data_IF_225295643645
#
_entry.id   IF_225295643645
#
_cell.length_a   1.000
_cell.length_b   1.000
_cell.length_c   1.000
_cell.angle_alpha   90.00
_cell.angle_beta   90.00
_cell.angle_gamma   90.00
#
_symmetry.space_group_name_H-M   'P 1'
#
loop_
_entity.id
_entity.type
_entity.pdbx_description
1 polymer ?
#
# COMPACT_ATOMS: atom_id res chain seq x y z
N UNK A 1 -7.58 18.25 -20.03
CA UNK A 1 -7.06 17.39 -19.72
C UNK A 1 -6.57 17.14 -18.44
N UNK A 2 -7.18 16.12 -17.15
CA UNK A 2 -6.70 15.82 -16.29
C UNK A 2 -6.43 14.28 -16.06
N UNK A 3 -5.07 14.38 -16.01
CA UNK A 3 -3.64 13.51 -15.90
C UNK A 3 -4.06 12.83 -14.27
N UNK A 4 -3.62 11.72 -13.97
CA UNK A 4 -3.44 11.26 -12.39
C UNK A 4 -2.26 11.21 -12.33
N UNK A 5 -1.62 11.44 -11.01
CA UNK A 5 -0.31 12.33 -10.58
C UNK A 5 0.61 11.36 -9.36
N UNK A 6 1.16 10.32 -9.05
CA UNK A 6 1.31 10.24 -7.69
C UNK A 6 2.89 10.49 -7.44
N UNK A 7 2.89 11.21 -6.02
CA UNK A 7 4.23 11.34 -5.22
C UNK A 7 4.97 10.27 -5.17
N UNK A 8 6.04 10.45 -6.05
CA UNK A 8 7.25 9.23 -5.84
C UNK A 8 9.01 9.66 -5.10
N UNK A 9 9.35 8.65 -4.44
CA UNK A 9 10.88 9.85 -4.62
C UNK A 9 11.59 9.32 -5.39
N UNK A 10 12.11 10.40 -6.42
CA UNK A 10 12.90 10.55 -7.48
C UNK A 10 12.76 11.70 -9.01
N UNK A 11 13.97 12.67 -8.43
CA UNK A 11 13.64 13.52 -9.41
C UNK A 11 13.26 13.81 -10.48
N UNK A 12 12.27 14.54 -10.84
CA UNK A 12 12.26 15.66 -11.93
C UNK A 12 11.08 16.23 -12.31
N UNK A 13 10.65 17.82 -12.33
CA UNK A 13 9.47 18.62 -12.22
C UNK A 13 9.04 18.52 -14.19
N UNK A 14 7.52 19.13 -13.79
CA UNK A 14 6.89 20.01 -14.34
C UNK A 14 5.69 19.51 -13.97
N UNK A 15 4.77 21.15 -14.12
CA UNK A 15 3.46 21.35 -13.54
C UNK A 15 2.17 20.23 -14.20
N UNK A 16 1.08 20.08 -13.11
CA UNK A 16 -0.19 19.91 -13.26
C UNK A 16 -0.91 19.23 -12.52
N UNK A 17 -2.12 19.25 -12.24
CA UNK A 17 -3.49 18.85 -11.25
C UNK A 17 -3.11 17.14 -10.85
N UNK A 18 -2.58 16.80 -9.56
CA UNK A 18 -2.53 15.50 -9.05
C UNK A 18 -3.22 14.75 -8.02
N UNK A 19 -3.60 13.64 -8.31
CA UNK A 19 -4.08 12.83 -6.63
C UNK A 19 -3.08 12.65 -5.44
N UNK A 20 -3.29 12.44 -4.71
CA UNK A 20 -2.60 12.81 -3.27
C UNK A 20 -2.24 11.69 -2.87
N UNK A 21 -1.72 10.66 -3.31
CA UNK A 21 -1.22 9.21 -3.39
C UNK A 21 0.40 9.34 -3.07
N UNK A 22 0.91 8.68 -2.17
CA UNK A 22 2.03 8.32 -2.27
C UNK A 22 2.82 6.96 -2.90
N UNK A 23 3.27 7.36 -3.68
CA UNK A 23 3.64 5.83 -4.71
C UNK A 23 5.58 5.62 -3.79
N UNK A 24 5.79 4.70 -3.42
CA UNK A 24 7.25 4.19 -2.95
C UNK A 24 7.61 2.89 -3.95
N UNK A 25 8.97 2.88 -4.76
CA UNK A 25 9.52 2.05 -5.55
C UNK A 25 9.43 0.83 -4.85
N UNK A 26 8.36 -0.44 -5.12
CA UNK A 26 8.31 -1.48 -4.68
C UNK A 26 9.74 -2.84 -4.84
N UNK A 27 10.16 -2.88 -3.88
CA UNK A 27 11.12 -4.45 -4.03
C UNK A 27 10.33 -5.75 -5.15
N UNK A 28 11.49 -5.43 -5.83
CA UNK A 28 10.84 -7.07 -6.91
C UNK A 28 10.53 -8.10 -6.36
N UNK A 29 9.35 -8.51 -6.67
CA UNK A 29 8.96 -10.01 -6.34
C UNK A 29 10.07 -10.97 -6.44
N UNK A 30 10.88 -10.94 -5.02
CA UNK A 30 12.27 -12.15 -5.25
C UNK A 30 11.58 -13.43 -4.73
N UNK A 31 12.01 -14.47 -6.21
CA UNK A 31 11.51 -15.83 -5.53
C UNK A 31 11.65 -16.00 -4.29
N UNK A 32 10.72 -16.97 -3.45
CA UNK A 32 11.38 -17.79 -2.32
C UNK A 32 12.51 -18.48 -2.73
N UNK A 33 13.78 -18.21 -1.66
CA UNK A 33 14.73 -18.50 -1.70
C UNK A 33 14.31 -19.80 -1.16
N UNK A 34 14.57 -21.12 -1.75
CA UNK A 34 14.35 -22.43 -0.73
C UNK A 34 16.00 -22.61 0.06
N UNK A 35 15.73 -21.84 1.57
CA UNK A 35 16.38 -22.07 2.15
C UNK A 35 16.93 -23.49 2.85
N UNK A 36 17.80 -24.56 1.94
CA UNK A 36 17.41 -25.85 2.74
C UNK A 36 18.75 -25.93 4.13
N UNK A 37 17.91 -25.81 4.74
CA UNK A 37 18.12 -25.63 6.19
C UNK A 37 18.45 -27.28 6.41
N UNK A 38 19.39 -27.82 6.08
CA UNK A 38 19.89 -29.37 6.98
C UNK A 38 19.14 -29.23 8.26
N UNK A 39 18.51 -30.51 8.40
CA UNK A 39 17.75 -30.77 9.83
C UNK A 39 19.06 -31.77 10.59
N UNK A 40 19.94 -31.15 11.45
CA UNK A 40 20.89 -31.48 12.51
C UNK A 40 19.90 -31.92 13.77
N UNK A 41 19.18 -32.76 14.14
CA UNK A 41 18.62 -32.84 15.57
C UNK A 41 20.20 -33.23 16.70
N UNK A 42 19.81 -32.44 17.74
CA UNK A 42 20.31 -32.97 18.46
C UNK A 42 19.00 -33.21 19.61
N UNK A 43 18.86 -34.47 20.29
CA UNK A 43 17.83 -34.36 21.42
C UNK A 43 18.66 -34.28 22.86
N UNK A 44 17.47 -34.27 23.80
CA UNK A 44 17.86 -34.15 25.02
C UNK A 44 18.82 -34.53 25.52
N UNK A 45 19.44 -34.69 26.83
CA UNK A 45 19.64 -35.54 27.45
C UNK A 45 19.80 -34.88 29.05
N UNK A 46 18.86 -35.35 30.02
CA UNK A 46 18.53 -34.63 31.19
C UNK A 46 19.42 -35.42 32.28
N UNK A 47 19.63 -34.79 33.05
CA UNK A 47 19.95 -34.72 35.07
C UNK A 47 21.51 -35.25 34.95
N UNK A 48 21.98 -34.63 36.38
CA UNK A 48 22.36 -34.68 37.43
C UNK A 48 23.04 -33.52 38.60
N UNK A 49 22.67 -33.53 39.82
CA UNK A 49 22.45 -33.37 40.93
C UNK A 49 24.11 -32.90 41.36
N UNK A 50 24.67 -31.76 42.11
CA UNK A 50 24.98 -31.81 42.93
C UNK A 50 25.63 -29.83 43.84
N UNK A 51 25.25 -30.23 45.59
CA UNK A 51 25.07 -29.38 45.84
C UNK A 51 25.94 -28.20 46.23
N UNK A 52 25.90 -26.81 46.67
CA UNK A 52 26.99 -26.05 47.87
C UNK A 52 27.25 -24.48 46.66
N UNK A 53 27.43 -23.44 47.30
CA UNK A 53 27.57 -23.03 49.06
C UNK A 53 27.05 -21.73 48.82
N UNK A 54 26.56 -21.18 50.10
CA UNK A 54 26.49 -20.04 50.29
C UNK A 54 27.49 -18.95 50.58
N UNK A 55 28.15 -17.70 50.00
CA UNK A 55 29.08 -16.89 50.52
C UNK A 55 29.13 -15.85 49.88
N UNK A 56 28.53 -14.79 50.37
CA UNK A 56 28.70 -13.54 50.03
C UNK A 56 30.48 -13.04 50.52
N UNK A 57 31.33 -12.25 50.09
CA UNK A 57 31.52 -10.64 50.35
C UNK A 57 31.91 -9.95 49.28
N UNK A 58 31.56 -8.39 49.78
CA UNK A 58 32.16 -7.06 49.57
C UNK A 58 32.40 -6.46 47.62
N UNK A 59 31.81 -5.70 47.34
CA UNK A 59 32.26 -4.25 47.39
C UNK A 59 33.03 -4.56 46.25
N UNK A 60 32.59 -3.50 45.03
CA UNK A 60 33.26 -2.78 43.65
C UNK A 60 32.48 -1.89 43.53
N UNK A 61 33.65 -0.92 43.11
CA UNK A 61 32.84 0.56 43.05
C UNK A 61 32.38 0.89 41.63
N UNK A 62 31.33 1.74 41.46
CA UNK A 62 30.93 1.72 39.74
C UNK A 62 31.82 2.63 39.02
N UNK A 63 32.06 1.88 37.71
CA UNK A 63 32.72 2.15 36.92
C UNK A 63 31.99 3.56 36.60
N UNK A 64 32.22 4.43 35.88
CA UNK A 64 31.70 5.13 35.29
C UNK A 64 31.36 5.05 33.78
N UNK A 65 30.17 4.77 33.48
CA UNK A 65 29.28 4.49 32.06
C UNK A 65 30.21 5.62 31.12
N UNK A 66 30.91 5.23 30.18
CA UNK A 66 31.34 6.18 28.99
C UNK A 66 30.45 5.79 28.07
N UNK A 67 29.10 7.16 27.62
CA UNK A 67 28.14 7.55 27.00
C UNK A 67 29.36 7.20 25.58
N UNK A 68 29.44 6.26 24.80
CA UNK A 68 29.43 5.98 23.31
C UNK A 68 28.48 7.20 22.54
N UNK A 69 28.96 8.37 21.81
CA UNK A 69 28.13 8.58 21.32
C UNK A 69 27.19 8.34 19.72
N UNK A 70 25.92 7.86 20.31
CA UNK A 70 25.81 7.14 19.16
C UNK A 70 25.82 8.05 17.74
N UNK A 71 26.28 7.41 16.52
CA UNK A 71 26.24 8.24 15.46
C UNK A 71 24.72 9.18 15.36
N UNK A 72 25.09 10.22 14.91
CA UNK A 72 23.84 11.32 14.04
C UNK A 72 23.10 10.93 13.15
N UNK A 73 22.33 10.41 13.52
CA UNK A 73 21.64 10.07 12.02
C UNK A 73 20.64 11.04 12.17
N UNK A 74 20.38 12.58 11.30
CA UNK A 74 20.07 13.46 10.62
C UNK A 74 18.71 12.55 10.02
N UNK A 75 17.09 13.08 10.40
CA UNK A 75 16.19 12.66 9.53
C UNK A 75 16.37 12.88 7.91
N UNK A 76 16.42 12.56 7.05
CA UNK A 76 16.57 12.57 5.76
C UNK A 76 15.16 13.80 5.35
N UNK A 77 15.36 14.41 4.54
CA UNK A 77 14.12 15.62 4.29
C UNK A 77 14.02 15.72 2.41
N UNK A 78 13.12 14.96 1.92
CA UNK A 78 13.21 14.73 0.47
C UNK A 78 12.17 15.49 0.07
N UNK A 79 12.27 15.74 -1.32
CA UNK A 79 11.10 16.37 -2.35
C UNK A 79 10.45 15.59 -3.03
N UNK A 80 9.36 15.14 -3.46
CA UNK A 80 8.27 13.89 -3.93
C UNK A 80 8.99 14.40 -5.64
N UNK A 81 9.27 13.47 -6.32
CA UNK A 81 8.84 13.52 -7.76
C UNK A 81 7.16 13.42 -7.81
N UNK A 82 7.16 12.86 -9.44
CA UNK A 82 5.57 12.70 -9.50
C UNK A 82 5.37 11.60 -10.76
N UNK A 83 4.95 10.65 -10.65
CA UNK A 83 4.83 9.62 -11.68
C UNK A 83 2.93 9.83 -12.37
N UNK A 84 3.04 9.45 -13.36
CA UNK A 84 2.17 9.91 -13.94
C UNK A 84 1.29 8.56 -14.36
N UNK A 85 -0.01 8.72 -13.85
CA UNK A 85 -0.75 6.94 -14.11
C UNK A 85 -1.97 7.32 -15.15
N UNK A 86 -1.76 6.64 -15.77
CA UNK A 86 -3.17 7.09 -17.28
C UNK A 86 -4.09 6.43 -16.93
N UNK A 87 -4.27 5.59 -16.04
CA UNK A 87 -5.51 4.29 -15.64
C UNK A 87 -5.46 4.13 -14.06
N UNK A 88 -6.65 5.19 -13.55
CA UNK A 88 -6.41 4.50 -11.98
C UNK A 88 -7.87 4.23 -11.90
N UNK A 89 -7.99 2.98 -10.56
CA UNK A 89 -9.03 2.76 -10.35
C UNK A 89 -9.33 3.34 -9.27
N UNK A 90 -10.53 3.93 -8.60
CA UNK A 90 -10.86 4.35 -7.41
C UNK A 90 -11.60 3.45 -6.13
N UNK A 91 -10.40 3.27 -5.59
CA UNK A 91 -10.92 1.81 -4.63
C UNK A 91 -11.93 1.62 -3.71
N UNK A 92 -12.03 3.23 -3.37
CA UNK A 92 -13.31 3.46 -2.39
C UNK A 92 -14.54 2.97 -3.32
N UNK A 93 -14.34 2.68 -4.65
CA UNK A 93 -15.93 2.69 -5.27
C UNK A 93 -16.07 1.09 -5.89
N UNK A 94 -15.16 0.48 -5.01
CA UNK A 94 -15.21 -1.31 -5.35
C UNK A 94 -16.02 -1.36 -4.80
N UNK A 95 -17.00 -2.62 -5.51
CA UNK A 95 -18.08 -3.24 -5.02
C UNK A 95 -18.39 -4.77 -5.64
N UNK A 96 -18.99 -5.61 -5.12
CA UNK A 96 -19.41 -7.28 -5.71
C UNK A 96 -21.05 -6.86 -5.42
N UNK A 97 -21.80 -6.28 -6.92
CA UNK A 97 -22.94 -6.58 -6.97
C UNK A 97 -23.35 -7.40 -7.43
N UNK A 98 -24.74 -8.51 -6.99
CA UNK A 98 -25.50 -9.28 -7.70
C UNK A 98 -25.87 -9.19 -9.10
N UNK A 99 -25.52 -10.48 -9.78
CA UNK A 99 -25.65 -10.76 -11.10
C UNK A 99 -27.60 -11.18 -10.91
N UNK A 100 -28.09 -10.16 -11.69
CA UNK A 100 -29.71 -10.41 -11.52
C UNK A 100 -30.12 -11.46 -12.56
N UNK A 101 -29.08 -11.92 -13.80
CA UNK A 101 -29.22 -12.82 -14.43
C UNK A 101 -29.03 -14.33 -13.88
N UNK A 102 -28.00 -14.07 -12.98
CA UNK A 102 -27.04 -15.34 -12.93
C UNK A 102 -27.19 -15.29 -11.36
N UNK A 103 -28.47 -15.76 -10.40
CA UNK A 103 -28.15 -15.91 -9.45
C UNK A 103 -27.21 -16.96 -8.51
N UNK A 104 -26.88 -16.42 -7.31
CA UNK A 104 -25.51 -16.83 -6.97
C UNK A 104 -24.26 -16.11 -7.28
N UNK A 105 -24.35 -15.35 -8.32
CA UNK A 105 -22.81 -15.16 -8.70
C UNK A 105 -23.05 -13.35 -8.53
N UNK A 106 -21.46 -12.88 -8.17
CA UNK A 106 -21.27 -11.65 -7.84
C UNK A 106 -20.51 -11.27 -8.93
N UNK A 107 -20.68 -9.82 -9.63
CA UNK A 107 -20.21 -8.80 -10.65
C UNK A 107 -19.11 -8.07 -9.83
N UNK A 108 -17.97 -7.73 -10.35
CA UNK A 108 -17.18 -6.49 -9.86
C UNK A 108 -17.67 -5.51 -10.74
N UNK A 109 -18.06 -4.04 -9.95
CA UNK A 109 -17.97 -2.64 -10.11
C UNK A 109 -17.17 -1.74 -9.25
N UNK A 110 -16.93 -0.69 -10.34
CA UNK A 110 -16.01 0.23 -9.16
C UNK A 110 -16.40 1.72 -10.69
N UNK A 111 -15.99 3.02 -10.06
CA UNK A 111 -15.87 3.68 -10.66
C UNK A 111 -14.18 3.89 -11.08
N UNK A 112 -13.57 4.48 -12.45
CA UNK A 112 -12.14 4.59 -12.78
C UNK A 112 -12.11 5.74 -13.57
N UNK A 113 -11.07 6.11 -13.70
CA UNK A 113 -10.23 7.87 -14.57
C UNK A 113 -9.09 6.73 -15.31
N UNK A 114 -9.02 7.18 -16.94
CA UNK A 114 -8.54 7.15 -17.72
C UNK A 114 -8.51 7.97 -18.72
N UNK A 115 -7.01 8.54 -18.73
CA UNK A 115 -6.37 9.12 -19.98
C UNK A 115 -6.36 9.15 -21.46
N UNK A 116 -6.28 7.88 -21.27
CA UNK A 116 -6.51 7.07 -22.58
C UNK A 116 -7.03 5.80 -22.71
N UNK A 117 -7.25 5.23 -24.29
CA UNK A 117 -7.65 4.50 -24.02
C UNK A 117 -7.23 2.84 -23.31
N UNK A 118 -7.89 1.86 -23.49
CA UNK A 118 -7.35 0.55 -22.62
C UNK A 118 -7.88 -0.62 -22.52
N UNK A 119 -7.55 -1.60 -21.53
CA UNK A 119 -7.96 -2.55 -20.62
C UNK A 119 -8.07 -2.78 -19.65
N UNK A 120 -9.39 -3.82 -19.10
CA UNK A 120 -9.21 -4.07 -17.86
C UNK A 120 -9.47 -4.86 -17.54
N UNK A 121 -8.77 -5.73 -17.17
CA UNK A 121 -8.13 -7.48 -16.72
C UNK A 121 -9.10 -8.05 -15.54
N UNK A 122 -9.69 -8.50 -14.69
CA UNK A 122 -9.87 -9.31 -13.47
C UNK A 122 -9.68 -10.86 -13.79
N UNK A 123 -8.73 -10.87 -12.32
CA UNK A 123 -8.37 -12.19 -12.42
C UNK A 123 -9.01 -12.98 -10.79
N UNK A 124 -9.54 -13.79 -10.14
CA UNK A 124 -10.22 -14.32 -9.47
C UNK A 124 -8.70 -15.34 -8.87
N UNK A 125 -8.70 -15.26 -7.90
CA UNK A 125 -7.98 -16.23 -7.11
C UNK A 125 -6.61 -16.38 -8.02
N UNK A 126 -6.33 -14.53 -8.08
CA UNK A 126 -4.71 -14.32 -8.90
C UNK A 126 -3.51 -14.06 -7.88
N UNK A 127 -2.60 -14.75 -8.78
CA UNK A 127 -1.34 -14.70 -8.35
C UNK A 127 -0.11 -13.65 -9.01
N UNK A 128 0.46 -12.79 -8.70
CA UNK A 128 1.10 -11.84 -9.27
C UNK A 128 2.38 -12.52 -9.68
N UNK A 129 2.83 -12.16 -11.27
CA UNK A 129 3.93 -12.52 -11.68
C UNK A 129 4.96 -11.77 -11.95
N UNK A 130 6.33 -12.19 -12.62
CA UNK A 130 7.11 -10.93 -13.47
C UNK A 130 6.33 -10.16 -14.60
N UNK A 131 7.17 -8.77 -14.53
CA UNK A 131 6.70 -8.07 -16.07
C UNK A 131 5.21 -7.48 -15.73
N UNK A 132 4.89 -7.11 -14.01
CA UNK A 132 3.08 -7.50 -14.18
C UNK A 132 2.06 -7.99 -14.75
N UNK A 133 2.09 -9.08 -14.88
CA UNK A 133 1.33 -10.07 -15.31
C UNK A 133 0.60 -10.80 -14.23
N UNK A 134 -0.76 -11.26 -14.62
CA UNK A 134 -1.39 -11.74 -13.46
C UNK A 134 -1.60 -13.25 -13.91
N UNK A 135 -1.62 -14.17 -12.96
CA UNK A 135 -2.28 -15.66 -13.64
C UNK A 135 -3.76 -16.35 -12.73
N UNK A 136 -3.96 -16.91 -13.14
CA UNK A 136 -5.46 -17.41 -12.03
C UNK A 136 -4.59 -18.66 -11.35
N UNK A 137 -4.60 -19.24 -10.56
CA UNK A 137 -4.41 -19.92 -9.32
C UNK A 137 -5.67 -20.75 -9.42
N UNK A 138 -6.66 -21.08 -10.20
CA UNK A 138 -8.08 -22.28 -10.37
C UNK A 138 -8.62 -22.03 -11.55
N UNK A 139 -7.84 -22.30 -12.42
CA UNK A 139 -8.48 -22.31 -14.07
C UNK A 139 -9.18 -23.38 -14.27
N UNK A 140 -8.65 -25.04 -13.29
CA UNK A 140 -9.69 -25.77 -13.63
C UNK A 140 -11.49 -25.55 -13.35
N UNK A 141 -11.69 -24.46 -12.00
CA UNK A 141 -12.76 -24.23 -11.20
C UNK A 141 -13.77 -23.07 -11.96
N UNK A 142 -12.30 -22.12 -12.38
CA UNK A 142 -12.76 -20.23 -12.74
C UNK A 142 -13.20 -20.55 -14.22
N UNK A 143 -13.85 -19.36 -14.81
CA UNK A 143 -13.75 -19.38 -16.16
C UNK A 143 -12.79 -18.68 -16.47
N UNK A 144 -12.10 -18.39 -17.83
CA UNK A 144 -11.16 -17.95 -18.10
C UNK A 144 -10.66 -16.37 -18.23
N UNK A 145 -9.41 -16.02 -17.74
CA UNK A 145 -8.78 -14.36 -17.79
C UNK A 145 -10.21 -14.04 -18.51
N UNK A 146 -10.77 -12.76 -18.30
CA UNK A 146 -11.80 -12.10 -18.83
C UNK A 146 -11.08 -10.60 -18.92
N UNK A 147 -10.79 -10.21 -20.04
CA UNK A 147 -10.61 -9.03 -20.32
C UNK A 147 -11.22 -7.83 -21.08
N UNK A 148 -11.56 -6.31 -21.06
CA UNK A 148 -12.78 -5.88 -21.45
C UNK A 148 -12.08 -4.17 -21.92
N UNK A 149 -12.75 -4.08 -22.86
CA UNK A 149 -11.84 -2.78 -23.36
C UNK A 149 -12.65 -1.53 -22.50
N UNK A 150 -11.77 -0.09 -22.51
CA UNK A 150 -12.69 0.60 -22.55
C UNK A 150 -11.73 2.03 -22.94
N UNK A 151 -12.45 3.34 -23.68
CA UNK A 151 -12.35 4.11 -24.02
C UNK A 151 -11.82 5.31 -22.64
N UNK A 152 -10.56 6.17 -23.32
CA UNK A 152 -10.72 7.59 -22.45
C UNK A 152 -11.61 8.39 -21.89
N UNK A 153 -11.58 8.57 -20.57
CA UNK A 153 -12.47 9.04 -19.81
C UNK A 153 -12.38 9.09 -18.16
N UNK A 154 -13.03 10.10 -17.82
CA UNK A 154 -12.81 10.40 -16.21
C UNK A 154 -14.18 10.29 -15.70
N UNK A 155 -13.90 9.68 -14.39
CA UNK A 155 -15.56 9.08 -13.65
C UNK A 155 -16.30 8.02 -14.53
N UNK A 156 -15.29 7.34 -14.82
CA UNK A 156 -16.32 5.76 -15.71
C UNK A 156 -16.57 5.21 -14.81
N UNK A 157 -17.96 4.70 -15.34
CA UNK A 157 -18.36 2.95 -14.42
C UNK A 157 -18.03 2.08 -15.14
N UNK A 158 -17.19 1.26 -14.62
CA UNK A 158 -17.38 -0.42 -14.29
C UNK A 158 -18.45 -1.13 -13.98
N UNK A 159 -19.00 -2.46 -14.40
CA UNK A 159 -20.11 -3.14 -13.97
C UNK A 159 -19.35 -4.23 -14.71
N UNK A 160 -19.02 -5.24 -14.38
CA UNK A 160 -18.65 -6.51 -15.22
C UNK A 160 -20.00 -7.05 -16.07
N UNK A 161 -19.70 -7.42 -17.03
CA UNK A 161 -20.77 -8.14 -17.36
C UNK A 161 -21.54 -9.72 -17.15
N UNK A 162 -22.60 -9.37 -16.88
CA UNK A 162 -23.38 -11.01 -16.80
C UNK A 162 -23.10 -11.94 -17.01
N UNK A 163 -22.99 -13.04 -16.15
CA UNK A 163 -22.94 -14.31 -16.94
C UNK A 163 -21.30 -14.50 -16.57
N UNK A 164 -20.07 -13.38 -15.90
CA UNK A 164 -18.65 -13.61 -15.89
C UNK A 164 -18.32 -13.55 -14.47
N UNK A 165 -19.25 -12.82 -13.17
CA UNK A 165 -18.79 -13.08 -12.29
C UNK A 165 -18.75 -14.47 -11.66
N UNK A 166 -18.05 -13.86 -10.29
CA UNK A 166 -18.10 -15.23 -9.59
C UNK A 166 -18.73 -16.19 -8.27
N UNK A 167 -19.04 -17.08 -8.69
CA UNK A 167 -20.01 -17.72 -7.29
C UNK A 167 -18.81 -17.78 -6.25
N UNK A 168 -18.64 -16.96 -4.92
CA UNK A 168 -18.13 -16.89 -3.45
C UNK A 168 -18.10 -18.18 -3.22
N UNK A 169 -19.32 -18.90 -3.18
CA UNK A 169 -19.68 -19.90 -2.10
C UNK A 169 -19.17 -21.24 -2.10
N UNK A 170 -18.78 -21.11 -3.63
CA UNK A 170 -17.97 -22.38 -3.92
C UNK A 170 -16.33 -22.77 -3.64
N UNK A 171 -15.99 -21.71 -2.88
CA UNK A 171 -15.02 -21.57 -1.68
C UNK A 171 -14.62 -21.60 -0.55
N UNK A 172 -13.61 -22.14 -0.01
CA UNK A 172 -13.42 -22.03 1.67
C UNK A 172 -13.36 -21.08 2.30
N UNK A 173 -13.84 -20.48 3.26
CA UNK A 173 -13.45 -19.29 4.22
C UNK A 173 -11.58 -18.69 4.11
N UNK A 174 -11.01 -19.77 4.60
CA UNK A 174 -9.37 -19.41 4.76
C UNK A 174 -9.25 -18.85 2.70
N UNK A 175 -9.93 -19.34 2.11
CA UNK A 175 -8.93 -19.42 0.41
C UNK A 175 -9.80 -17.47 0.36
N UNK A 176 -11.43 -17.34 0.22
CA UNK A 176 -11.63 -15.94 0.41
C UNK A 176 -10.84 -14.66 0.90
N UNK A 177 -10.59 -15.02 2.78
CA UNK A 177 -9.87 -14.50 3.31
C UNK A 177 -8.46 -13.89 3.39
N UNK A 178 -7.61 -13.61 2.82
CA UNK A 178 -6.38 -13.55 2.87
C UNK A 178 -5.85 -13.81 3.91
N UNK A 179 -4.53 -15.29 4.11
CA UNK A 179 -4.04 -15.25 5.15
C UNK A 179 -2.87 -14.61 5.12
N UNK A 180 -1.96 -14.14 6.45
CA UNK A 180 -0.75 -13.60 6.53
C UNK A 180 0.24 -14.92 5.62
N UNK A 181 1.14 -14.52 4.42
CA UNK A 181 2.34 -14.76 3.47
C UNK A 181 1.33 -15.73 2.53
N UNK A 182 0.37 -15.35 1.91
CA UNK A 182 -0.40 -16.36 0.57
C UNK A 182 -0.01 -15.29 -0.03
N UNK A 183 0.58 -15.31 -1.21
CA UNK A 183 1.38 -14.72 -2.39
C UNK A 183 -0.20 -14.73 -3.23
N UNK A 184 -1.76 -15.33 -2.61
CA UNK A 184 -2.60 -15.12 -3.63
C UNK A 184 -3.74 -14.60 -3.21
N UNK A 185 -4.25 -13.71 -4.50
CA UNK A 185 -5.30 -12.44 -4.05
C UNK A 185 -6.45 -13.14 -4.47
N UNK A 186 -7.86 -13.37 -3.94
CA UNK A 186 -8.68 -13.66 -4.02
C UNK A 186 -9.61 -12.86 -5.09
N UNK A 187 -8.99 -11.58 -4.99
CA UNK A 187 -9.44 -10.98 -6.59
C UNK A 187 -8.05 -9.83 -7.07
N UNK A 188 -7.80 -9.75 -7.82
CA UNK A 188 -6.77 -8.79 -8.53
C UNK A 188 -7.54 -8.24 -9.75
N UNK A 189 -7.03 -6.79 -9.99
CA UNK A 189 -8.24 -6.22 -11.09
C UNK A 189 -6.55 -5.42 -11.87
N UNK A 190 -6.64 -5.80 -12.82
CA UNK A 190 -5.20 -5.10 -13.91
C UNK A 190 -5.45 -3.78 -14.67
N UNK A 191 -5.74 -2.96 -14.69
CA UNK A 191 -5.69 -1.97 -15.81
C UNK A 191 -4.25 -1.41 -16.49
N UNK A 192 -4.46 -1.57 -17.85
CA UNK A 192 -3.51 -1.34 -18.91
C UNK A 192 -3.78 -0.15 -19.95
N UNK A 193 -2.95 0.48 -20.79
CA UNK A 193 -3.30 0.90 -21.87
C UNK A 193 -3.17 0.51 -22.85
N UNK A 194 -3.86 0.65 -23.78
CA UNK A 194 -4.12 0.16 -25.40
C UNK A 194 -2.83 -0.73 -25.86
N UNK A 195 -1.95 0.28 -25.91
CA UNK A 195 0.20 0.15 -26.13
C UNK A 195 0.35 -0.98 -24.89
N UNK A 196 0.94 -1.45 -25.34
CA UNK A 196 1.77 -2.75 -24.13
C UNK A 196 2.99 -1.94 -23.66
N UNK A 197 3.26 -0.77 -24.27
CA UNK A 197 4.85 -0.13 -23.38
C UNK A 197 3.89 1.09 -22.51
N UNK A 198 2.85 0.73 -22.46
CA UNK A 198 2.31 1.86 -21.35
C UNK A 198 2.34 1.98 -20.21
N UNK A 199 1.38 2.66 -19.02
CA UNK A 199 1.40 2.30 -17.81
C UNK A 199 0.17 1.04 -17.21
N UNK A 200 0.75 0.47 -16.41
CA UNK A 200 -0.20 -0.36 -15.81
C UNK A 200 -0.53 -0.25 -14.28
N UNK A 201 -2.03 -0.41 -14.10
CA UNK A 201 -1.83 -0.07 -12.65
C UNK A 201 -2.57 -1.58 -12.79
N UNK A 202 -2.18 -2.42 -11.17
CA UNK A 202 -2.70 -3.78 -10.55
C UNK A 202 -3.42 -3.33 -9.09
N UNK A 203 -4.85 -3.25 -8.91
CA UNK A 203 -5.54 -3.42 -7.44
C UNK A 203 -5.94 -5.03 -7.59
N UNK A 204 -5.30 -5.23 -6.02
CA UNK A 204 -4.91 -6.66 -4.94
C UNK A 204 -6.26 -6.66 -4.32
N UNK A 205 -7.13 -7.00 -4.20
CA UNK A 205 -8.02 -7.03 -3.23
C UNK A 205 -8.22 -8.31 -2.29
N UNK A 206 -8.70 -8.37 -1.12
CA UNK A 206 -9.12 -9.71 -0.24
C UNK A 206 -10.66 -9.41 -0.33
N UNK A 207 -10.93 -10.20 0.50
CA UNK A 207 -12.59 -10.40 1.48
C UNK A 207 -12.34 -9.91 2.21
N UNK A 208 -13.94 -9.43 3.24
CA UNK A 208 -13.94 -8.69 4.00
C UNK A 208 -15.54 -9.37 5.12
N UNK A 209 -15.71 -9.94 5.98
CA UNK A 209 -17.11 -10.09 6.05
C UNK A 209 -17.70 -9.34 6.86
N UNK A 210 -18.00 -8.36 6.80
CA UNK A 210 -19.31 -7.14 7.99
C UNK A 210 -20.60 -7.62 7.83
N UNK A 211 -20.99 -7.84 9.03
CA UNK A 211 -22.01 -7.97 9.75
C UNK A 211 -23.00 -9.16 8.74
N UNK A 212 -22.17 -10.41 8.08
CA UNK A 212 -22.42 -11.22 7.40
C UNK A 212 -22.73 -11.22 6.19
N UNK A 213 -22.43 -9.92 5.29
CA UNK A 213 -21.92 -9.38 4.27
C UNK A 213 -20.57 -9.73 3.82
N UNK A 214 -20.30 -9.94 2.46
CA UNK A 214 -18.96 -10.44 1.78
C UNK A 214 -18.66 -9.12 1.12
N UNK A 215 -17.36 -8.30 1.53
CA UNK A 215 -17.08 -6.90 0.53
C UNK A 215 -15.50 -6.83 0.35
N UNK A 216 -15.44 -6.50 -0.67
CA UNK A 216 -14.28 -6.33 -1.06
C UNK A 216 -13.59 -5.05 -0.40
N UNK A 217 -12.58 -5.62 -0.21
CA UNK A 217 -10.93 -4.96 0.59
C UNK A 217 -9.91 -4.93 0.11
N UNK A 218 -9.16 -3.48 -0.64
CA UNK A 218 -7.98 -3.29 -1.24
C UNK A 218 -6.86 -3.62 -0.59
N UNK A 219 -6.13 -4.38 -0.95
CA UNK A 219 -4.31 -4.16 0.03
C UNK A 219 -3.72 -3.51 -0.32
N UNK A 220 -3.08 -3.60 -1.59
CA UNK A 220 -2.62 -2.80 -2.49
C UNK A 220 -2.63 -2.58 -4.01
N UNK A 221 -2.38 -1.24 -3.88
CA UNK A 221 -2.47 -0.82 -5.43
C UNK A 221 -1.01 -0.72 -5.88
N UNK A 222 -0.75 -1.27 -7.17
CA UNK A 222 0.59 -1.25 -7.93
C UNK A 222 0.43 -0.56 -9.24
N UNK A 223 1.52 0.42 -9.28
CA UNK A 223 1.82 0.99 -10.81
C UNK A 223 3.16 0.72 -11.05
N UNK A 224 3.25 0.50 -12.40
CA UNK A 224 3.99 0.27 -13.40
C UNK A 224 4.43 1.66 -14.27
N UNK A 225 4.98 2.03 -14.39
CA UNK A 225 5.65 3.07 -15.48
C UNK A 225 7.13 3.68 -15.86
N UNK A 226 7.31 3.81 -16.92
CA UNK A 226 8.26 3.62 -17.52
C UNK A 226 9.90 2.51 -16.72
N UNK A 227 9.21 1.13 -17.11
CA UNK A 227 9.90 -0.02 -16.65
C UNK A 227 10.32 -0.15 -15.18
N UNK A 228 9.74 1.17 -14.22
CA UNK A 228 9.82 0.79 -12.44
C UNK A 228 8.49 0.65 -11.95
N UNK A 229 8.50 -0.21 -10.95
CA UNK A 229 7.39 -1.03 -9.95
C UNK A 229 6.80 0.66 -8.83
N UNK A 230 5.91 0.77 -8.52
CA UNK A 230 5.73 1.50 -7.08
C UNK A 230 4.17 0.68 -6.83
N UNK A 231 4.26 1.22 -5.54
CA UNK A 231 2.87 0.67 -4.50
C UNK A 231 2.51 1.98 -4.23
N UNK A 232 1.37 2.39 -4.32
CA UNK A 232 0.40 3.20 -4.07
C UNK A 232 0.04 3.41 -2.44
N UNK A 233 0.08 3.91 -2.02
CA UNK A 233 0.37 3.78 -0.29
C UNK A 233 -1.04 5.42 -0.31
N UNK A 234 -1.82 5.09 0.76
CA UNK A 234 -2.60 6.33 1.23
C UNK A 234 -1.82 7.42 1.95
N UNK A 235 -2.36 9.00 1.98
CA UNK A 235 -1.26 9.85 2.99
C UNK A 235 -2.72 10.54 3.74
N UNK A 236 -2.43 10.01 5.56
CA UNK A 236 -3.00 10.48 5.96
C UNK A 236 -3.49 11.52 6.71
N UNK A 237 -4.23 12.44 6.70
CA UNK A 237 -4.40 13.90 7.29
C UNK A 237 -4.72 14.41 6.21
N UNK A 238 -4.72 14.31 4.68
CA UNK A 238 -5.19 15.27 3.48
C UNK A 238 -6.48 14.97 3.28
N UNK A 239 -7.75 14.09 4.28
CA UNK A 239 -8.34 13.76 3.64
C UNK A 239 -10.10 14.39 4.03
N UNK A 240 -9.68 15.78 4.27
CA UNK A 240 -11.02 16.92 5.03
C UNK A 240 -11.50 17.84 3.85
N UNK A 241 -11.39 17.48 2.15
CA UNK A 241 -11.25 18.48 1.19
C UNK A 241 -12.79 18.47 0.43
N UNK A 242 -13.65 17.57 0.91
CA UNK A 242 -14.26 16.79 -0.01
C UNK A 242 -16.13 16.44 0.62
N UNK A 243 -16.05 17.50 1.85
CA UNK A 243 -17.48 17.25 2.67
C UNK A 243 -17.34 19.11 2.88
N UNK A 244 -18.56 19.49 2.54
CA UNK A 244 -18.32 21.12 3.44
C UNK A 244 -19.00 21.20 4.48
N UNK A 245 -17.82 22.17 5.30
CA UNK A 245 -18.56 22.09 7.19
C UNK A 245 -17.32 22.75 7.99
N UNK A 246 -17.19 23.68 7.61
CA UNK A 246 -16.00 24.50 9.02
C UNK A 246 -15.32 23.66 9.44
N UNK A 247 -13.92 23.92 9.05
CA UNK A 247 -12.87 24.04 9.96
C UNK A 247 -11.29 23.98 9.25
N UNK A 248 -11.26 25.37 8.62
CA UNK A 248 -9.64 25.67 8.17
C UNK A 248 -8.43 25.11 8.89
N UNK A 249 -8.44 25.23 10.46
CA UNK A 249 -7.69 24.91 11.31
C UNK A 249 -7.46 23.12 11.25
N UNK A 250 -8.36 22.40 10.30
CA UNK A 250 -8.18 21.07 10.15
C UNK A 250 -6.97 20.77 9.23
N UNK A 251 -6.80 21.92 8.50
CA UNK A 251 -5.20 21.47 7.66
C UNK A 251 -4.70 22.13 7.73
N UNK A 252 -4.30 22.85 8.71
CA UNK A 252 -2.97 23.77 8.97
C UNK A 252 -1.72 22.76 10.02
N UNK A 253 -0.45 22.84 9.80
CA UNK A 253 0.46 22.46 10.54
C UNK A 253 0.05 22.24 11.98
N UNK A 254 0.06 21.27 12.48
CA UNK A 254 -0.06 21.03 14.33
C UNK A 254 0.88 21.69 14.55
N UNK A 255 2.27 21.94 14.54
CA UNK A 255 3.55 22.94 15.15
C UNK A 255 3.42 23.79 14.69
N UNK A 256 2.78 24.62 14.09
CA UNK A 256 2.98 26.00 14.22
C UNK A 256 1.74 27.04 13.89
N UNK A 257 0.46 25.68 13.10
CA UNK A 257 -0.84 26.22 12.95
C UNK A 257 -1.07 27.61 12.59
N UNK A 258 -0.39 27.78 11.58
CA UNK A 258 -0.80 28.89 10.35
C UNK A 258 -0.12 28.56 8.90
N UNK A 259 0.39 27.54 8.63
CA UNK A 259 0.71 27.18 7.48
C UNK A 259 0.23 25.76 7.27
N UNK A 260 -0.31 25.37 5.76
CA UNK A 260 -0.88 24.30 5.33
C UNK A 260 0.12 23.32 5.57
N UNK A 261 -0.79 21.95 5.62
CA UNK A 261 0.66 20.33 5.91
C UNK A 261 0.80 20.53 4.40
N UNK A 262 2.55 20.17 4.13
CA UNK A 262 2.66 19.40 2.94
C UNK A 262 3.65 18.35 3.40
N UNK A 263 4.18 18.09 4.37
CA UNK A 263 5.05 17.32 4.82
C UNK A 263 4.61 15.89 5.51
N UNK A 264 4.77 14.80 4.75
CA UNK A 264 4.43 13.69 5.49
C UNK A 264 5.66 12.64 6.18
N UNK A 265 5.13 12.37 7.14
CA UNK A 265 5.97 11.20 7.88
C UNK A 265 6.09 9.90 7.25
N UNK A 266 7.44 9.12 7.21
CA UNK A 266 7.52 7.74 6.31
C UNK A 266 8.03 7.04 7.91
N UNK A 267 7.88 6.19 8.36
CA UNK A 267 6.62 4.96 7.54
C UNK A 267 5.38 5.19 8.03
N UNK A 268 5.22 6.15 8.99
CA UNK A 268 3.77 5.83 9.73
C UNK A 268 2.71 6.75 8.05
N UNK A 269 3.19 7.35 7.57
CA UNK A 269 2.29 8.38 6.01
C UNK A 269 1.36 9.16 7.13
N UNK A 270 1.31 10.05 8.34
CA UNK A 270 0.78 10.90 8.61
C UNK A 270 1.36 12.38 8.01
N UNK A 271 0.53 13.12 7.09
CA UNK A 271 0.63 14.70 6.95
C UNK A 271 0.50 15.26 7.67
N UNK A 272 1.14 15.92 8.43
CA UNK A 272 0.42 16.98 9.93
C UNK A 272 1.47 17.89 10.18
N UNK A 273 2.80 18.06 9.43
CA UNK A 273 3.17 19.64 9.64
C UNK A 273 3.80 20.05 8.26
N UNK A 274 4.05 21.32 8.31
CA UNK A 274 4.59 22.08 6.81
C UNK A 274 5.62 22.26 6.86
N UNK A 275 6.64 22.40 5.69
CA UNK A 275 7.93 22.20 5.27
C UNK A 275 9.26 22.67 6.28
N UNK A 276 8.27 24.46 6.90
CA UNK A 276 9.32 25.11 7.58
C UNK A 276 9.24 24.29 8.93
N UNK A 277 8.47 23.47 9.44
CA UNK A 277 8.81 23.01 10.97
C UNK A 277 9.24 21.62 10.70
N UNK A 278 9.26 21.19 9.58
CA UNK A 278 9.34 19.82 9.36
C UNK A 278 11.08 20.25 8.74
N UNK A 279 11.72 21.57 8.51
CA UNK A 279 12.93 21.16 8.50
C UNK A 279 13.72 21.54 9.40
N UNK A 280 12.94 22.70 10.79
CA UNK A 280 13.20 22.42 12.18
C UNK A 280 13.54 20.99 12.73
N UNK A 281 12.18 20.24 13.02
CA UNK A 281 12.09 19.23 13.20
C UNK A 281 13.61 18.15 13.41
N UNK A 282 13.96 18.05 11.95
CA UNK A 282 14.68 17.28 11.18
C UNK A 282 16.36 16.42 11.97
N UNK A 283 16.64 18.11 13.11
CA UNK A 283 17.58 17.94 13.96
C UNK A 283 17.76 17.31 15.14
N UNK A 284 16.15 16.80 15.58
CA UNK A 284 15.64 16.28 16.99
C UNK A 284 15.89 15.02 16.74
N UNK A 285 16.87 14.79 18.04
CA UNK A 285 17.17 12.82 18.35
C UNK A 285 15.73 12.55 18.36
N UNK A 286 15.47 11.59 17.77
CA UNK A 286 14.11 10.65 17.75
C UNK A 286 13.03 10.99 17.50
N UNK A 287 12.86 11.75 16.29
CA UNK A 287 11.54 12.50 15.62
C UNK A 287 10.37 11.28 15.95
N UNK A 288 8.73 11.82 16.67
CA UNK A 288 8.16 10.99 16.82
C UNK A 288 7.25 11.40 15.85
N UNK A 289 6.36 10.68 15.31
CA UNK A 289 5.14 11.28 14.67
C UNK A 289 3.93 11.58 15.48
N UNK A 290 3.73 13.19 15.79
CA UNK A 290 2.91 13.63 16.52
C UNK A 290 1.04 12.71 16.39
N UNK A 291 1.01 12.43 15.34
CA UNK A 291 -0.72 11.86 15.28
C UNK A 291 -0.33 10.32 16.10
N UNK A 292 0.60 9.24 15.91
CA UNK A 292 0.73 7.87 16.32
C UNK A 292 1.58 7.28 16.69
N UNK A 293 2.73 8.95 17.29
CA UNK A 293 3.88 8.23 18.18
C UNK A 293 5.19 7.21 17.66
N UNK A 294 4.91 7.50 16.24
CA UNK A 294 5.93 6.33 15.36
C UNK A 294 7.21 6.70 15.44
N UNK A 295 8.38 6.26 15.28
CA UNK A 295 9.21 7.06 14.99
C UNK A 295 9.58 7.37 13.52
N UNK A 296 10.04 8.61 13.10
CA UNK A 296 9.81 8.86 11.62
C UNK A 296 11.81 8.30 11.30
N UNK A 297 11.51 7.74 10.19
CA UNK A 297 12.47 7.71 9.10
C UNK A 297 13.00 8.56 8.46
N UNK A 298 12.09 9.33 7.82
CA UNK A 298 12.35 10.22 6.48
C UNK A 298 11.10 11.52 6.36
N UNK A 299 11.30 12.07 6.05
CA UNK A 299 10.33 13.30 5.95
C UNK A 299 10.43 14.26 4.49
N UNK A 300 8.82 14.03 4.01
CA UNK A 300 8.69 13.88 2.38
C UNK A 300 8.05 15.02 2.51
N UNK A 301 8.55 16.34 2.08
CA UNK A 301 7.25 17.10 0.84
C UNK A 301 6.96 16.86 -0.17
N UNK A 302 5.75 17.39 0.15
CA UNK A 302 4.26 17.03 -0.58
C UNK A 302 4.16 18.31 -1.27
N UNK A 303 4.50 18.70 -2.81
CA UNK A 303 4.07 20.35 -3.14
C UNK A 303 2.58 20.11 -3.72
N UNK A 304 1.71 20.12 -3.27
CA UNK A 304 0.22 20.77 -2.57
C UNK A 304 0.32 22.14 -4.07
N UNK A 305 0.18 21.75 -5.05
CA UNK A 305 0.22 23.37 -6.13
C UNK A 305 -1.59 23.46 -5.71
N UNK A 306 -1.74 24.62 -5.80
CA UNK A 306 -3.46 25.55 -5.75
C UNK A 306 -3.65 25.65 -7.21
#
# INVERSE_FOLDING_TARGET
MGNIFFCCLGVCGRRRRRSNVLATEATPLQPPEVAAASYQSLCLDSNLYTAGDCSSPTGAMSEPYDHQPHPYTSVEHKKADTIRNDTNLRKETLSLEPDRVNPGRLLVAFTFDAAVSGRITIVFFAKEEAEFQLTATKEDTLAPIITFEFEKGLGQKFIQPSGTGVDLSVFEDSELFKEPNTYIFPLAIKMEEAVDSGSKQITLVTYVNEKGEIKPSVIKQLLWVDGTRFELLDIYGIGDTVVGGCNEDARDCVICLSEPRDTTLLPCRHMCMCDGCAKEVRFQRNLLCPVCRQPVERLLKIQLNE
#
